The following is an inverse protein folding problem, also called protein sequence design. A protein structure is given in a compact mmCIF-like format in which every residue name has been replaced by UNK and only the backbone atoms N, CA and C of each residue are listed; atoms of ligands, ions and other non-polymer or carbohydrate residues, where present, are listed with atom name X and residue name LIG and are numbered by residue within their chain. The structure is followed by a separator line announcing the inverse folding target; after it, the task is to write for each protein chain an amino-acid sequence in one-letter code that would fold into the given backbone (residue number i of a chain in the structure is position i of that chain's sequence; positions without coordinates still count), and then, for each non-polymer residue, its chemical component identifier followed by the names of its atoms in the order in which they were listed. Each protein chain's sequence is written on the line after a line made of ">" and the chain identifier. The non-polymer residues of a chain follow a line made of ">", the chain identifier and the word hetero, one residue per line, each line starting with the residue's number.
data_IF_948346614340
#
_entry.id   IF_948346614340
#
_cell.length_a   1.000
_cell.length_b   1.000
_cell.length_c   1.000
_cell.angle_alpha   90.00
_cell.angle_beta   90.00
_cell.angle_gamma   90.00
#
_symmetry.space_group_name_H-M   'P 1'
#
loop_
_entity.id
_entity.type
_entity.pdbx_description
1 polymer ?
#
# COMPACT_ATOMS: atom_id res chain seq x y z
N UNK A 1 -13.50 8.31 5.43
CA UNK A 1 -13.94 9.27 6.90
C UNK A 1 -12.96 10.47 6.17
N UNK A 2 -13.43 11.86 6.34
CA UNK A 2 -12.81 13.40 6.14
C UNK A 2 -11.74 13.74 7.38
N UNK A 3 -10.87 12.83 7.76
CA UNK A 3 -9.79 13.19 8.62
C UNK A 3 -8.39 13.67 7.99
N UNK A 4 -7.86 14.57 8.32
CA UNK A 4 -6.47 14.58 8.14
C UNK A 4 -5.24 14.05 8.57
N UNK A 5 -5.85 13.49 9.94
CA UNK A 5 -4.87 12.78 10.44
C UNK A 5 -5.01 11.13 10.01
N UNK A 6 -6.53 11.18 9.32
CA UNK A 6 -6.66 9.78 8.89
C UNK A 6 -5.57 9.78 7.44
N UNK A 7 -5.87 10.88 6.55
CA UNK A 7 -5.41 10.89 5.13
C UNK A 7 -3.90 10.89 5.17
N UNK A 8 -2.97 11.61 6.62
CA UNK A 8 -2.26 11.44 6.69
C UNK A 8 -1.32 9.79 7.45
N UNK A 9 -2.28 9.39 8.27
CA UNK A 9 -1.61 7.71 8.62
C UNK A 9 -1.98 6.84 7.39
N UNK A 10 -3.33 6.97 5.96
CA UNK A 10 -2.70 6.06 4.93
C UNK A 10 -1.79 6.33 3.95
N UNK A 11 -1.60 7.97 4.13
CA UNK A 11 -0.19 8.49 3.23
C UNK A 11 0.97 7.45 3.72
N UNK A 12 0.88 7.54 4.94
CA UNK A 12 2.84 6.63 5.39
C UNK A 12 2.33 5.19 5.30
N UNK A 13 1.28 4.83 5.40
CA UNK A 13 1.19 3.17 5.43
C UNK A 13 1.09 2.84 3.68
N UNK A 14 0.28 4.10 2.89
CA UNK A 14 0.72 3.41 1.57
C UNK A 14 2.64 3.37 0.69
N UNK A 15 3.31 4.73 1.56
CA UNK A 15 4.64 4.80 1.70
C UNK A 15 5.75 3.33 2.19
N UNK A 16 5.05 2.85 3.45
CA UNK A 16 5.82 1.96 3.94
C UNK A 16 5.57 0.65 3.05
N UNK A 17 3.99 0.34 2.47
CA UNK A 17 3.94 -0.55 1.31
C UNK A 17 4.74 -0.65 0.23
N UNK A 18 5.35 0.16 -0.50
CA UNK A 18 6.14 0.53 -1.58
C UNK A 18 7.09 0.37 -1.43
N UNK A 19 7.59 1.13 0.02
CA UNK A 19 9.12 0.33 0.34
C UNK A 19 9.53 -1.16 0.43
N UNK A 20 7.85 -1.99 1.18
CA UNK A 20 8.56 -3.13 1.54
C UNK A 20 8.09 -4.14 -0.22
N UNK A 21 7.86 -3.60 -1.22
CA UNK A 21 7.35 -3.77 -1.79
C UNK A 21 8.64 -3.79 -2.82
N UNK A 22 9.53 -2.81 -3.02
CA UNK A 22 10.94 -2.53 -3.60
C UNK A 22 11.37 -3.19 -2.72
N UNK A 23 11.48 -3.42 -1.58
CA UNK A 23 12.39 -4.55 -0.96
C UNK A 23 12.38 -5.87 -1.30
N UNK A 24 11.17 -6.38 -0.97
CA UNK A 24 10.32 -7.73 -1.99
C UNK A 24 11.52 -7.83 -3.12
N UNK A 25 11.48 -7.14 -3.94
CA UNK A 25 11.54 -7.01 -5.94
C UNK A 25 13.51 -7.78 -5.53
N UNK A 26 13.79 -6.31 -4.71
CA UNK A 26 15.38 -6.64 -4.07
C UNK A 26 15.72 -7.80 -4.00
N UNK A 27 14.91 -8.43 -3.13
CA UNK A 27 15.29 -9.64 -2.62
C UNK A 27 15.20 -11.10 -3.27
N UNK A 28 14.80 -10.66 -4.58
CA UNK A 28 14.22 -11.99 -5.67
C UNK A 28 15.98 -12.13 -5.93
N UNK A 29 16.51 -13.52 -5.93
CA UNK A 29 17.65 -14.17 -6.61
C UNK A 29 17.12 -13.94 -8.36
N UNK A 30 17.60 -13.52 -9.15
CA UNK A 30 17.50 -13.93 -10.54
C UNK A 30 18.70 -13.94 -11.22
N UNK A 31 18.53 -14.90 -12.46
CA UNK A 31 19.26 -15.03 -12.92
C UNK A 31 19.94 -14.83 -14.20
N UNK A 32 18.30 -14.73 -14.61
CA UNK A 32 18.03 -14.35 -16.59
C UNK A 32 18.43 -12.73 -16.80
N UNK A 33 19.04 -12.41 -17.29
CA UNK A 33 19.38 -10.53 -17.65
C UNK A 33 17.84 -10.26 -17.76
N UNK A 34 16.34 -10.34 -18.62
CA UNK A 34 15.45 -10.20 -19.17
C UNK A 34 14.58 -9.99 -17.17
N UNK A 35 14.73 -11.06 -16.88
CA UNK A 35 13.94 -10.58 -15.50
C UNK A 35 14.76 -9.55 -14.44
N UNK A 36 16.13 -9.53 -14.22
CA UNK A 36 16.80 -8.06 -13.18
C UNK A 36 16.23 -7.01 -14.49
N UNK A 37 16.41 -6.95 -15.35
CA UNK A 37 16.16 -4.98 -16.65
C UNK A 37 14.53 -5.13 -15.62
N UNK A 38 13.76 -6.32 -16.28
CA UNK A 38 12.07 -6.04 -15.89
C UNK A 38 11.84 -5.40 -14.19
N UNK A 39 13.01 -6.74 -13.39
CA UNK A 39 12.30 -5.76 -11.61
C UNK A 39 12.69 -4.73 -11.66
N UNK A 40 13.92 -4.25 -12.16
CA UNK A 40 14.82 -2.63 -12.09
C UNK A 40 13.87 -1.70 -12.63
N UNK A 41 13.15 -1.89 -13.54
CA UNK A 41 12.23 -0.79 -14.41
C UNK A 41 11.26 -0.75 -13.37
N UNK A 42 10.63 -1.75 -12.54
CA UNK A 42 9.85 -1.65 -11.60
C UNK A 42 10.33 -1.22 -10.32
N UNK A 43 11.25 -1.34 -10.34
CA UNK A 43 11.71 -0.71 -8.62
C UNK A 43 11.68 0.78 -9.26
N UNK A 44 11.69 0.96 -10.17
CA UNK A 44 12.03 2.34 -10.87
C UNK A 44 11.06 3.26 -10.63
N UNK A 45 9.88 2.97 -11.21
CA UNK A 45 8.35 2.98 -10.98
C UNK A 45 7.43 3.30 -9.75
N UNK A 46 8.11 2.31 -8.71
CA UNK A 46 7.54 2.18 -7.63
C UNK A 46 8.29 3.27 -6.20
N UNK A 47 9.86 3.73 -6.92
CA UNK A 47 10.38 5.13 -6.38
C UNK A 47 9.60 6.10 -6.97
N UNK A 48 9.00 6.35 -8.03
CA UNK A 48 8.49 7.34 -8.54
C UNK A 48 7.15 7.66 -7.53
N UNK A 49 6.50 6.52 -6.98
CA UNK A 49 5.48 6.48 -6.36
C UNK A 49 5.79 6.93 -5.25
N UNK A 50 6.70 6.37 -4.74
CA UNK A 50 7.17 6.88 -3.66
C UNK A 50 7.49 8.66 -2.73
N UNK A 51 8.03 9.09 -4.20
CA UNK A 51 8.42 10.08 -4.23
C UNK A 51 7.42 11.29 -4.18
N UNK A 52 6.58 10.54 -5.22
CA UNK A 52 5.02 11.61 -5.28
C UNK A 52 4.39 11.53 -3.88
N UNK A 53 4.29 10.50 -3.38
CA UNK A 53 3.30 10.24 -1.82
C UNK A 53 4.20 11.41 -1.65
N UNK A 54 5.78 10.92 -0.86
CA UNK A 54 6.10 11.90 0.17
C UNK A 54 6.20 13.46 0.08
N UNK A 55 5.64 13.81 -1.27
CA UNK A 55 5.77 15.13 -1.41
C UNK A 55 4.21 15.42 -0.88
N UNK A 56 3.25 14.67 -0.99
CA UNK A 56 2.03 15.11 -0.65
C UNK A 56 1.64 15.17 0.76
N UNK A 57 2.76 14.07 1.67
CA UNK A 57 2.71 13.69 3.03
C UNK A 57 3.34 15.15 3.57
N UNK A 58 4.42 15.86 2.65
CA UNK A 58 5.11 16.94 2.77
C UNK A 58 4.27 18.04 3.05
N UNK A 59 3.22 18.32 1.96
CA UNK A 59 3.02 19.47 1.38
C UNK A 59 1.32 19.26 2.87
N UNK A 60 1.36 18.20 3.44
CA UNK A 60 -0.31 17.92 4.48
C UNK A 60 0.53 18.20 5.80
N UNK A 61 2.20 17.94 5.73
CA UNK A 61 2.56 18.48 7.37
C UNK A 61 3.38 20.11 7.06
N UNK A 62 3.01 20.16 6.36
CA UNK A 62 3.72 22.02 6.41
C UNK A 62 2.29 22.95 7.12
N UNK A 63 0.84 22.08 7.23
CA UNK A 63 -0.06 22.55 7.55
C UNK A 63 -0.53 24.11 7.62
N UNK A 64 -0.66 24.60 6.45
CA UNK A 64 -0.63 25.99 6.16
C UNK A 64 -1.86 26.79 6.08
N UNK A 65 -3.08 25.88 6.14
CA UNK A 65 -4.22 25.94 6.89
C UNK A 65 -4.79 26.30 8.25
N UNK A 66 -3.58 25.25 9.14
CA UNK A 66 -3.81 24.67 10.37
C UNK A 66 -4.95 23.72 10.85
N UNK A 67 -4.81 22.73 9.86
CA UNK A 67 -6.65 22.09 9.67
C UNK A 67 -6.01 20.90 10.84
N UNK A 68 -4.84 20.60 10.76
CA UNK A 68 -4.04 19.72 11.61
C UNK A 68 -4.47 19.86 12.93
N UNK A 69 -4.09 21.47 13.16
CA UNK A 69 -4.31 22.04 14.54
C UNK A 69 -5.25 22.01 14.88
N UNK A 70 -6.27 22.49 13.75
CA UNK A 70 -7.91 22.55 14.85
C UNK A 70 -7.98 21.08 15.07
N UNK A 71 -8.05 20.25 14.33
CA UNK A 71 -8.91 18.81 14.14
C UNK A 71 -7.79 18.54 15.56
N UNK A 72 -6.44 18.32 15.94
CA UNK A 72 -6.32 17.64 17.61
C UNK A 72 -6.69 18.72 18.28
N UNK A 73 -6.85 19.77 18.31
CA UNK A 73 -7.38 20.55 19.32
C UNK A 73 -9.20 20.42 19.69
N UNK A 74 -9.63 19.79 18.74
CA UNK A 74 -10.58 19.62 19.41
C UNK A 74 -10.99 18.16 20.02
N UNK A 75 -10.13 17.32 19.31
CA UNK A 75 -9.94 16.06 20.20
C UNK A 75 -9.78 16.48 21.99
N UNK A 76 -8.86 17.36 21.84
CA UNK A 76 -8.69 17.38 23.21
C UNK A 76 -9.60 18.01 24.25
N UNK A 77 -10.74 19.05 23.70
CA UNK A 77 -11.14 19.18 24.45
C UNK A 77 -12.63 18.88 24.90
N UNK A 78 -12.40 18.81 26.00
CA UNK A 78 -13.42 18.01 26.85
C UNK A 78 -15.13 18.34 26.67
N UNK A 79 -15.36 18.39 25.39
CA UNK A 79 -16.80 18.53 24.79
C UNK A 79 -17.08 17.68 24.20
N UNK A 80 -18.64 16.85 25.19
CA UNK A 80 -19.38 15.38 24.74
C UNK A 80 -19.78 15.64 23.39
N UNK A 81 -20.28 17.04 23.24
CA UNK A 81 -20.97 17.76 21.61
C UNK A 81 -20.15 17.30 20.26
N UNK A 82 -18.63 17.55 20.58
CA UNK A 82 -17.42 17.03 19.75
C UNK A 82 -17.55 15.78 19.08
N UNK A 83 -17.70 15.02 20.71
CA UNK A 83 -17.60 13.46 20.58
C UNK A 83 -18.76 12.99 20.15
N UNK A 84 -19.92 13.32 20.07
CA UNK A 84 -20.79 12.53 19.73
C UNK A 84 -21.32 12.91 18.06
N UNK A 85 -20.49 14.34 17.56
CA UNK A 85 -20.60 14.67 16.51
C UNK A 85 -19.63 13.97 15.58
N UNK A 86 -18.24 13.58 16.16
CA UNK A 86 -17.76 12.42 15.84
C UNK A 86 -18.39 11.20 15.42
N UNK A 87 -18.46 10.51 16.56
CA UNK A 87 -19.22 9.16 16.63
C UNK A 87 -20.04 9.39 15.00
N UNK A 88 -21.22 10.37 15.43
CA UNK A 88 -21.93 10.38 14.13
C UNK A 88 -21.46 10.05 12.72
N UNK A 89 -20.25 10.92 12.37
CA UNK A 89 -19.73 10.63 11.01
C UNK A 89 -18.73 9.44 11.01
N UNK A 90 -18.40 8.59 12.03
CA UNK A 90 -17.92 7.44 11.97
C UNK A 90 -18.97 6.61 11.56
N UNK A 91 -19.71 6.00 12.60
CA UNK A 91 -21.12 5.76 12.06
C UNK A 91 -21.84 5.79 10.96
N UNK A 92 -22.04 7.05 10.05
CA UNK A 92 -21.89 7.59 9.05
C UNK A 92 -21.21 6.87 7.57
N UNK A 93 -20.12 6.73 8.04
CA UNK A 93 -19.16 6.59 7.00
C UNK A 93 -19.26 5.03 7.46
N UNK A 94 -19.30 4.45 8.33
CA UNK A 94 -19.26 2.85 8.28
C UNK A 94 -20.52 2.47 7.99
N UNK A 95 -21.89 3.26 7.92
CA UNK A 95 -22.97 2.72 7.01
C UNK A 95 -23.03 3.24 5.50
N UNK A 96 -22.46 4.01 5.40
CA UNK A 96 -22.21 4.36 3.36
C UNK A 96 -21.49 2.77 3.08
N UNK A 97 -20.51 2.26 3.57
CA UNK A 97 -19.10 1.57 3.05
C UNK A 97 -19.78 0.16 3.64
N UNK A 98 -20.97 -0.19 4.27
CA UNK A 98 -21.00 -1.03 4.57
C UNK A 98 -20.78 -2.60 3.63
N UNK A 99 -20.14 -3.50 3.92
CA UNK A 99 -19.86 -4.62 3.55
C UNK A 99 -18.37 -4.15 1.97
N UNK A 100 -17.52 -2.96 2.58
CA UNK A 100 -16.39 -2.61 1.69
C UNK A 100 -15.79 -3.30 2.36
N UNK A 101 -15.22 -4.11 1.52
CA UNK A 101 -13.96 -4.96 1.75
C UNK A 101 -12.70 -4.03 1.78
N UNK A 102 -11.88 -3.70 2.78
CA UNK A 102 -10.86 -3.25 3.22
C UNK A 102 -9.86 -4.03 2.27
N UNK A 103 -9.50 -3.13 0.76
CA UNK A 103 -8.93 -3.84 0.16
C UNK A 103 -7.51 -3.57 0.99
N UNK A 104 -6.96 -4.93 1.65
CA UNK A 104 -5.11 -4.80 1.78
C UNK A 104 -4.41 -4.30 0.73
N UNK A 105 -3.89 -2.58 0.53
CA UNK A 105 -3.03 -2.42 -0.47
C UNK A 105 -1.70 -3.36 -0.46
N UNK A 106 -1.48 -4.23 0.72
CA UNK A 106 -0.41 -5.82 0.58
C UNK A 106 -0.78 -6.51 -0.61
N UNK A 107 -2.50 -6.33 -0.61
CA UNK A 107 -2.65 -7.36 -1.87
C UNK A 107 -1.92 -6.78 -3.28
N UNK A 108 -2.09 -5.61 -3.45
CA UNK A 108 -1.91 -5.18 -4.91
C UNK A 108 -0.03 -5.58 -5.11
N UNK A 109 0.66 -5.42 -3.97
CA UNK A 109 2.21 -5.55 -4.33
C UNK A 109 2.18 -7.27 -3.66
N UNK A 110 1.53 -7.85 -2.96
CA UNK A 110 1.63 -9.45 -3.23
C UNK A 110 2.07 -10.41 -4.19
N UNK A 111 1.96 -10.02 -5.60
CA UNK A 111 2.49 -10.32 -6.40
C UNK A 111 4.04 -10.33 -6.63
N UNK A 112 4.29 -9.53 -6.19
CA UNK A 112 5.65 -8.70 -5.93
C UNK A 112 7.41 -9.85 -4.95
N UNK A 113 5.95 -10.68 -4.20
CA UNK A 113 6.57 -11.85 -3.54
C UNK A 113 7.18 -12.89 -4.15
N UNK A 114 6.54 -13.09 -4.84
CA UNK A 114 6.75 -14.50 -6.18
C UNK A 114 7.55 -14.22 -6.91
N UNK A 115 9.04 -15.18 -7.19
CA UNK A 115 9.98 -15.09 -8.33
C UNK A 115 9.22 -15.59 -9.41
N UNK A 116 9.26 -14.55 -10.36
CA UNK A 116 8.89 -14.77 -11.42
C UNK A 116 9.82 -15.96 -12.10
N UNK A 117 11.08 -16.15 -12.30
CA UNK A 117 11.84 -16.99 -12.94
C UNK A 117 12.04 -18.76 -12.28
N UNK A 118 11.85 -19.00 -10.83
CA UNK A 118 10.75 -19.62 -10.05
C UNK A 118 10.14 -20.27 -10.55
N UNK A 119 9.02 -19.62 -10.68
CA UNK A 119 7.67 -20.03 -11.39
C UNK A 119 7.81 -20.48 -12.49
N UNK A 120 8.82 -20.27 -13.56
CA UNK A 120 8.92 -20.91 -14.99
C UNK A 120 9.15 -21.57 -14.52
N UNK A 121 10.59 -22.38 -13.57
CA UNK A 121 11.04 -23.42 -13.18
C UNK A 121 10.16 -24.51 -12.91
N UNK A 122 9.26 -24.05 -12.46
CA UNK A 122 8.58 -24.85 -11.60
C UNK A 122 7.60 -25.50 -12.38
N UNK A 123 6.99 -24.58 -13.47
CA UNK A 123 6.20 -24.71 -14.39
C UNK A 123 6.72 -25.88 -15.77
N UNK A 124 7.92 -25.89 -16.22
CA UNK A 124 8.77 -26.79 -16.79
C UNK A 124 9.09 -28.45 -16.42
N UNK A 125 9.09 -27.83 -14.89
CA UNK A 125 9.74 -29.51 -14.35
C UNK A 125 8.05 -29.98 -14.10
N UNK A 126 6.81 -29.39 -14.36
CA UNK A 126 5.71 -30.00 -13.97
C UNK A 126 5.49 -30.40 -15.23
N UNK A 127 5.32 -29.88 -16.33
CA UNK A 127 5.16 -30.10 -17.43
C UNK A 127 6.16 -31.51 -18.26
N UNK A 128 7.41 -31.61 -17.48
CA UNK A 128 8.06 -32.30 -18.47
C UNK A 128 7.69 -33.97 -17.32
N UNK A 129 7.20 -33.81 -16.30
CA UNK A 129 6.74 -34.77 -15.55
C UNK A 129 5.26 -35.23 -16.16
N UNK A 130 4.39 -34.47 -16.36
CA UNK A 130 3.38 -34.66 -17.06
C UNK A 130 3.46 -35.64 -18.49
N UNK A 131 4.46 -35.25 -19.17
CA UNK A 131 4.88 -35.97 -20.45
C UNK A 131 5.87 -37.40 -20.40
N UNK A 132 6.01 -37.80 -19.31
CA UNK A 132 6.61 -38.89 -18.85
C UNK A 132 5.70 -39.90 -18.04
N UNK A 133 4.63 -39.45 -17.50
CA UNK A 133 3.79 -39.99 -17.65
C UNK A 133 2.84 -40.31 -18.38
N UNK A 134 2.96 -40.20 -19.51
CA UNK A 134 2.00 -40.39 -20.68
C UNK A 134 2.56 -41.21 -22.01
N UNK A 135 4.00 -41.32 -21.50
CA UNK A 135 4.69 -42.62 -22.55
C UNK A 135 4.80 -44.16 -21.77
#
# INVERSE_FOLDING_TARGET
>A
MNSVIEQQRQSYEDIERLEQAIVDLMMQDLTKHRYKLLREQKISELLDQVQSRSKQVLEMEQDELGVRGKETEGMSEHSFEEFYSRLGDIRGHHRRNAGAVVELPELEYLKYKHNPEESEERERVMLARAQDDDA
#
